data_IF_942804502038
#
_entry.id   IF_942804502038
#
_cell.length_a   1.000
_cell.length_b   1.000
_cell.length_c   1.000
_cell.angle_alpha   90.00
_cell.angle_beta   90.00
_cell.angle_gamma   90.00
#
_symmetry.space_group_name_H-M   'P 1'
#
loop_
_entity.id
_entity.type
_entity.pdbx_description
1 polymer ?
#
# COMPACT_ATOMS: atom_id res chain seq x y z
N UNK A 1 39.98 -0.13 -5.96
CA UNK A 1 39.04 -0.60 -5.45
C UNK A 1 37.57 -0.81 -5.87
N UNK A 2 37.57 -2.05 -5.52
CA UNK A 2 36.22 -2.47 -5.62
C UNK A 2 34.78 -2.03 -4.73
N UNK A 3 34.14 -1.54 -5.39
CA UNK A 3 32.97 -1.10 -4.82
C UNK A 3 32.37 -2.35 -4.55
N UNK A 4 32.03 -2.25 -3.29
CA UNK A 4 30.97 -3.27 -3.00
C UNK A 4 29.41 -2.75 -3.03
N UNK A 5 28.99 -2.65 -4.49
CA UNK A 5 27.62 -2.47 -4.35
C UNK A 5 27.14 -3.83 -3.49
N UNK A 6 26.17 -2.77 -2.45
CA UNK A 6 25.31 -3.59 -1.53
C UNK A 6 24.03 -4.54 -2.73
N UNK A 7 24.01 -5.34 -2.29
CA UNK A 7 22.94 -6.02 -3.42
C UNK A 7 21.89 -6.04 -2.60
N UNK A 8 21.20 -5.31 -2.86
CA UNK A 8 19.84 -4.06 -2.95
C UNK A 8 19.52 -5.80 -3.03
N UNK A 9 18.60 -6.81 -2.51
CA UNK A 9 18.39 -8.10 -3.09
C UNK A 9 16.97 -7.81 -4.08
N UNK A 10 16.96 -7.26 -4.51
CA UNK A 10 15.74 -6.68 -6.09
C UNK A 10 14.40 -7.79 -5.49
N UNK A 11 14.20 -7.36 -3.60
CA UNK A 11 12.24 -7.96 -4.05
C UNK A 11 11.82 -6.82 -5.32
N UNK A 12 11.67 -7.22 -6.33
CA UNK A 12 9.93 -7.00 -6.97
C UNK A 12 9.46 -7.13 -5.87
N UNK A 13 9.57 -6.43 -5.39
CA UNK A 13 7.72 -6.16 -4.26
C UNK A 13 6.88 -6.84 -5.32
N UNK A 14 5.88 -7.65 -4.80
CA UNK A 14 4.92 -8.01 -5.55
C UNK A 14 3.97 -6.94 -5.62
N UNK A 15 3.26 -7.27 -5.98
CA UNK A 15 1.69 -6.21 -6.18
C UNK A 15 1.29 -6.05 -4.96
N UNK A 16 1.55 -7.33 -4.18
CA UNK A 16 1.08 -7.40 -2.99
C UNK A 16 1.81 -7.01 -1.76
N UNK A 17 2.78 -6.68 -1.72
CA UNK A 17 3.66 -5.82 -1.16
C UNK A 17 3.77 -4.75 -1.22
N UNK A 18 3.10 -4.05 -1.74
CA UNK A 18 2.70 -2.03 -2.05
C UNK A 18 1.52 -1.67 -1.15
N UNK A 19 0.44 -2.50 -0.44
CA UNK A 19 -0.71 -2.71 0.22
C UNK A 19 0.10 -2.43 1.68
N UNK A 20 0.84 -3.53 2.19
CA UNK A 20 1.68 -3.58 2.92
C UNK A 20 2.97 -2.55 3.63
N UNK A 21 3.89 -2.18 2.86
CA UNK A 21 4.47 -1.34 2.62
C UNK A 21 4.03 0.01 2.72
N UNK A 22 2.30 0.42 2.34
CA UNK A 22 1.93 1.67 2.07
C UNK A 22 1.16 1.76 4.12
N UNK A 23 0.77 0.92 4.78
CA UNK A 23 0.26 0.69 5.72
C UNK A 23 1.33 0.64 7.00
N UNK A 24 2.69 0.20 6.90
CA UNK A 24 3.91 0.56 7.03
C UNK A 24 4.38 1.97 7.26
N UNK A 25 4.16 2.64 6.30
CA UNK A 25 4.07 3.95 6.08
C UNK A 25 2.75 4.94 6.98
N UNK A 26 2.09 4.52 6.71
CA UNK A 26 0.96 5.38 7.67
C UNK A 26 1.31 4.75 9.06
N UNK A 27 1.83 4.35 9.51
CA UNK A 27 1.94 3.38 11.00
C UNK A 27 3.30 4.76 11.35
N UNK A 28 4.51 4.86 10.56
CA UNK A 28 5.55 5.62 10.33
C UNK A 28 5.29 7.03 10.89
N UNK A 29 4.02 7.33 9.87
CA UNK A 29 3.75 9.14 9.93
C UNK A 29 3.00 8.92 11.13
N UNK A 30 2.29 8.55 11.84
CA UNK A 30 1.47 8.35 13.16
C UNK A 30 2.28 8.62 14.14
N UNK A 31 3.33 7.57 14.34
CA UNK A 31 4.25 7.90 15.29
C UNK A 31 5.08 9.16 15.22
N UNK A 32 5.48 10.09 14.03
CA UNK A 32 5.86 10.97 13.66
C UNK A 32 5.09 11.76 14.69
N UNK A 33 4.19 11.64 14.15
CA UNK A 33 2.74 12.68 14.54
C UNK A 33 2.19 13.04 15.75
N UNK A 34 2.99 12.25 16.71
CA UNK A 34 2.52 11.79 18.27
C UNK A 34 3.91 12.46 18.58
N UNK A 35 5.04 12.46 17.90
CA UNK A 35 6.43 13.06 18.15
C UNK A 35 6.18 14.83 18.02
N UNK A 36 5.33 15.18 17.16
CA UNK A 36 5.42 16.25 16.52
C UNK A 36 5.11 17.31 17.81
N UNK A 37 5.50 18.27 18.14
CA UNK A 37 4.98 19.50 19.01
C UNK A 37 4.15 20.30 18.61
N UNK A 38 4.68 20.42 16.91
CA UNK A 38 4.25 21.82 16.05
C UNK A 38 2.52 20.91 15.26
N UNK A 39 1.13 21.32 15.87
CA UNK A 39 -0.03 21.23 15.30
C UNK A 39 -0.74 20.91 13.57
N UNK A 40 0.74 22.16 13.49
CA UNK A 40 0.61 22.06 11.83
C UNK A 40 1.08 20.68 11.07
N UNK A 41 2.47 20.58 11.74
CA UNK A 41 3.02 19.29 11.52
C UNK A 41 2.07 17.95 11.66
N UNK A 42 1.95 17.95 12.66
CA UNK A 42 1.15 16.86 13.10
C UNK A 42 -0.10 16.42 12.35
N UNK A 43 -1.14 17.56 11.93
CA UNK A 43 -2.09 17.25 11.00
C UNK A 43 -1.99 17.22 9.49
N UNK A 44 -0.63 17.31 9.45
CA UNK A 44 -0.02 17.20 7.72
C UNK A 44 0.53 15.68 7.67
N UNK A 45 1.24 15.26 8.96
CA UNK A 45 1.47 13.92 8.81
C UNK A 45 0.69 12.56 9.19
N UNK A 46 -0.89 12.87 9.55
CA UNK A 46 -1.97 12.34 9.68
C UNK A 46 -2.98 12.44 9.12
N UNK A 47 -2.83 13.30 7.92
CA UNK A 47 -3.17 13.26 6.28
C UNK A 47 -3.06 12.23 5.29
N UNK A 48 -1.07 12.53 5.53
CA UNK A 48 -0.22 11.71 4.88
C UNK A 48 -0.54 10.10 5.32
N UNK A 49 -0.55 9.55 6.49
CA UNK A 49 -0.89 8.29 7.09
C UNK A 49 -2.27 8.05 6.45
N UNK A 50 -3.31 8.82 6.46
CA UNK A 50 -4.88 8.72 5.71
C UNK A 50 -5.16 8.15 3.94
N UNK A 51 -3.95 9.10 3.43
CA UNK A 51 -3.83 8.93 2.31
C UNK A 51 -2.81 7.41 1.74
N UNK A 52 -1.97 6.91 2.71
CA UNK A 52 -1.21 5.88 2.60
C UNK A 52 -2.04 4.43 2.97
N UNK A 53 -3.04 4.55 3.51
CA UNK A 53 -4.27 3.51 4.30
C UNK A 53 -4.89 3.36 2.82
N UNK A 54 -5.57 4.66 2.25
CA UNK A 54 -6.79 5.22 1.42
C UNK A 54 -6.14 4.17 0.37
N UNK A 55 -4.93 4.38 -0.39
CA UNK A 55 -4.31 3.90 -1.50
C UNK A 55 -3.53 2.10 -1.64
N UNK A 56 -3.66 2.07 -0.08
CA UNK A 56 -3.46 0.67 0.15
C UNK A 56 -4.68 -0.09 0.02
N UNK A 57 -5.58 0.45 0.65
CA UNK A 57 -7.37 -0.25 0.71
C UNK A 57 -7.79 -0.05 -0.89
N UNK A 58 -7.48 0.63 -1.64
CA UNK A 58 -8.00 0.89 -3.64
C UNK A 58 -6.91 -0.40 -3.77
N UNK A 59 -5.63 -0.41 -4.05
CA UNK A 59 -5.02 -1.43 -4.33
C UNK A 59 -5.27 -2.95 -4.06
N UNK A 60 -6.05 -2.88 -2.81
CA UNK A 60 -6.74 -4.37 -2.64
C UNK A 60 -7.84 -4.61 -3.06
N UNK A 61 -8.74 -3.58 -3.20
CA UNK A 61 -9.98 -3.79 -3.56
C UNK A 61 -10.06 -3.97 -5.11
N UNK A 62 -8.88 -3.74 -6.00
CA UNK A 62 -8.32 -3.49 -7.25
C UNK A 62 -7.95 -5.06 -7.51
N UNK A 63 -6.99 -5.60 -6.70
CA UNK A 63 -6.54 -6.92 -7.01
C UNK A 63 -7.79 -8.22 -6.51
N UNK A 64 -8.92 -7.31 -5.35
CA UNK A 64 -9.54 -8.64 -4.77
C UNK A 64 -11.07 -8.58 -6.49
N UNK A 65 -11.25 -7.43 -6.54
CA UNK A 65 -12.72 -7.22 -7.48
C UNK A 65 -12.43 -8.13 -8.69
N UNK A 66 -11.13 -8.29 -9.36
CA UNK A 66 -10.61 -8.81 -10.54
C UNK A 66 -11.24 -10.65 -10.59
N UNK A 67 -11.42 -11.21 -9.16
CA UNK A 67 -12.32 -12.28 -8.79
C UNK A 67 -13.44 -12.43 -8.49
N UNK A 68 -14.48 -11.61 -8.87
CA UNK A 68 -16.25 -11.72 -8.71
C UNK A 68 -16.66 -11.77 -9.66
N UNK A 69 -16.30 -11.93 -10.77
CA UNK A 69 -17.22 -11.82 -11.69
C UNK A 69 -17.96 -13.46 -12.25
N UNK A 70 -19.12 -13.57 -11.17
CA UNK A 70 -19.90 -14.71 -11.66
C UNK A 70 -20.30 -14.87 -12.99
N UNK A 71 -19.66 -16.05 -14.31
CA UNK A 71 -20.38 -16.11 -15.12
C UNK A 71 -21.26 -17.12 -15.36
N UNK A 72 -22.74 -15.79 -15.61
CA UNK A 72 -23.79 -15.88 -15.29
C UNK A 72 -23.97 -15.90 -17.25
N UNK A 73 -23.32 -16.63 -18.02
CA UNK A 73 -23.93 -16.45 -19.42
C UNK A 73 -23.10 -18.00 -20.27
N UNK A 74 -23.36 -19.46 -19.95
CA UNK A 74 -22.97 -20.63 -20.22
C UNK A 74 -23.67 -21.60 -20.46
N UNK A 75 -24.86 -21.66 -20.51
CA UNK A 75 -25.88 -22.84 -20.79
C UNK A 75 -27.23 -22.21 -21.89
N UNK A 76 -27.29 -22.36 -23.36
CA UNK A 76 -28.08 -22.85 -24.23
C UNK A 76 -27.01 -23.90 -24.72
N UNK A 77 -27.53 -25.09 -24.24
CA UNK A 77 -26.97 -26.43 -24.97
C UNK A 77 -27.98 -26.77 -26.12
N UNK A 78 -27.06 -27.67 -27.29
CA UNK A 78 -27.57 -27.65 -28.86
C UNK A 78 -28.55 -28.52 -28.29
#
# INVERSE_FOLDING_TARGET
>A
MDCDHPKVNGSVFGMHDWPDSLRGQATMYRRLADEADDPFVKNELLELASVCEEVADNIENHLTGESAEPNIFGSSSN
#
